data_IF_063214849450
#
_entry.id   IF_063214849450
#
_cell.length_a   1.000
_cell.length_b   1.000
_cell.length_c   1.000
_cell.angle_alpha   90.00
_cell.angle_beta   90.00
_cell.angle_gamma   90.00
#
_symmetry.space_group_name_H-M   'P 1'
#
loop_
_entity.id
_entity.type
_entity.pdbx_description
1 polymer ?
#
# COMPACT_ATOMS: atom_id res chain seq x y z
N UNK A 1 40.02 32.54 16.10
CA UNK A 1 38.67 32.33 17.03
C UNK A 1 38.16 31.65 15.75
N UNK A 2 38.05 30.07 15.38
CA UNK A 2 37.39 29.53 14.50
C UNK A 2 35.24 29.70 14.57
N UNK A 3 34.80 29.81 14.17
CA UNK A 3 33.36 29.81 14.28
C UNK A 3 32.95 28.55 13.19
N UNK A 4 32.62 27.55 14.92
CA UNK A 4 31.97 26.17 14.52
C UNK A 4 30.26 26.70 13.89
N UNK A 5 29.73 26.51 12.34
CA UNK A 5 28.50 26.72 12.32
C UNK A 5 28.07 25.14 12.38
N UNK A 6 27.40 25.07 13.40
CA UNK A 6 26.55 23.61 13.38
C UNK A 6 25.68 24.09 12.81
N UNK A 7 25.63 23.03 11.26
CA UNK A 7 24.40 22.95 10.06
C UNK A 7 23.60 22.15 10.91
N UNK A 8 22.35 22.85 11.56
CA UNK A 8 21.35 22.11 12.31
C UNK A 8 20.93 21.42 11.05
N UNK A 9 21.10 20.09 11.03
CA UNK A 9 20.42 19.25 9.79
C UNK A 9 18.81 19.14 10.47
N UNK A 10 17.95 19.42 9.28
CA UNK A 10 16.45 18.98 9.34
C UNK A 10 16.13 17.73 9.91
N UNK A 11 15.23 17.50 10.65
CA UNK A 11 15.30 15.96 11.28
C UNK A 11 14.28 15.40 10.50
N UNK A 12 14.61 14.21 9.74
CA UNK A 12 14.09 13.32 9.00
C UNK A 12 12.24 13.19 9.58
N UNK A 13 11.39 13.18 8.50
CA UNK A 13 10.17 13.46 8.93
C UNK A 13 9.46 11.86 9.37
N UNK A 14 8.63 11.64 9.71
CA UNK A 14 7.92 10.54 10.08
C UNK A 14 6.79 10.50 9.12
N UNK A 15 6.40 9.09 8.25
CA UNK A 15 5.70 9.12 7.29
C UNK A 15 4.37 8.22 7.91
N UNK A 16 3.11 8.02 8.07
CA UNK A 16 2.13 7.22 8.06
C UNK A 16 1.07 6.74 6.95
N UNK A 17 1.40 5.94 6.78
CA UNK A 17 -0.08 5.56 5.32
C UNK A 17 -0.98 5.08 6.29
N UNK A 18 -2.24 5.39 5.76
CA UNK A 18 -3.77 4.69 6.23
C UNK A 18 -4.07 4.47 4.91
N UNK A 19 -4.31 3.21 4.91
CA UNK A 19 -5.11 2.89 3.59
C UNK A 19 -5.81 2.38 3.45
N UNK A 20 -7.05 2.38 3.11
CA UNK A 20 -8.27 2.03 3.04
C UNK A 20 -8.63 1.52 1.17
N UNK A 21 -8.92 0.09 1.11
CA UNK A 21 -8.71 -0.56 0.09
C UNK A 21 -10.66 -0.44 -0.41
N UNK A 22 -10.57 -0.25 -1.87
CA UNK A 22 -11.50 -0.55 -2.73
C UNK A 22 -13.07 1.15 -1.93
N UNK A 23 -12.21 2.19 -1.29
CA UNK A 23 -12.49 3.36 -0.64
C UNK A 23 -13.68 4.17 -1.55
N UNK A 24 -12.68 4.70 -3.04
CA UNK A 24 -13.44 5.65 -3.46
C UNK A 24 -13.65 6.80 -2.82
N UNK A 25 -14.49 7.72 -3.29
CA UNK A 25 -14.66 9.25 -2.64
C UNK A 25 -15.75 9.17 -1.49
N UNK A 26 -15.75 7.72 -0.62
CA UNK A 26 -17.28 7.70 0.32
C UNK A 26 -16.59 7.97 1.59
N UNK A 27 -16.52 9.31 1.56
CA UNK A 27 -15.99 10.54 2.94
C UNK A 27 -16.53 11.48 2.70
N UNK A 28 -16.92 11.82 4.13
CA UNK A 28 -17.95 13.61 4.17
C UNK A 28 -17.07 14.70 3.82
N UNK A 29 -15.84 14.35 4.18
CA UNK A 29 -14.53 15.70 3.02
C UNK A 29 -15.33 15.72 1.76
N UNK A 30 -15.58 14.61 1.25
CA UNK A 30 -15.85 14.50 -0.25
C UNK A 30 -17.02 15.06 -0.56
N UNK A 31 -17.93 15.33 0.78
CA UNK A 31 -19.40 15.39 0.46
C UNK A 31 -20.23 14.01 0.31
N UNK A 32 -19.75 12.91 0.81
CA UNK A 32 -20.55 11.77 0.87
C UNK A 32 -21.53 12.50 2.52
N UNK A 33 -22.79 11.95 2.21
CA UNK A 33 -23.20 11.77 3.55
C UNK A 33 -23.65 10.33 3.99
N UNK A 34 -23.32 9.25 3.46
CA UNK A 34 -23.57 8.50 3.90
C UNK A 34 -22.82 7.65 4.76
N UNK A 35 -21.19 8.62 4.97
CA UNK A 35 -20.43 7.89 6.12
C UNK A 35 -20.31 8.97 6.96
N UNK A 36 -20.25 8.55 8.15
CA UNK A 36 -19.50 9.55 9.26
C UNK A 36 -18.23 9.43 9.51
N UNK A 37 -17.34 10.08 9.14
CA UNK A 37 -16.12 10.18 9.35
C UNK A 37 -15.06 11.33 9.91
N UNK A 38 -15.37 11.53 11.19
CA UNK A 38 -15.51 13.07 12.08
C UNK A 38 -13.83 13.36 11.96
N UNK A 39 -13.22 11.93 12.60
CA UNK A 39 -11.77 12.37 12.44
C UNK A 39 -11.22 12.37 11.48
N UNK A 40 -11.73 11.98 10.19
CA UNK A 40 -11.03 12.12 9.07
C UNK A 40 -11.12 13.89 8.79
N UNK A 41 -12.51 14.13 8.55
CA UNK A 41 -12.56 15.42 8.37
C UNK A 41 -12.26 16.35 9.16
N UNK A 42 -11.47 16.47 10.55
CA UNK A 42 -10.85 16.92 11.24
C UNK A 42 -9.52 17.25 10.29
N UNK A 43 -8.88 15.97 10.21
CA UNK A 43 -7.55 16.25 9.23
C UNK A 43 -7.50 16.60 8.39
N UNK A 44 -8.46 16.22 7.22
CA UNK A 44 -8.73 17.24 6.46
C UNK A 44 -8.54 18.32 6.33
N UNK A 45 -8.81 19.43 7.47
CA UNK A 45 -9.67 20.71 7.55
C UNK A 45 -7.48 20.95 8.10
N UNK A 46 -7.07 20.20 8.98
CA UNK A 46 -5.41 20.73 9.30
C UNK A 46 -3.89 20.12 7.94
N UNK A 47 -4.91 19.57 7.08
CA UNK A 47 -4.34 19.36 5.74
C UNK A 47 -4.51 19.53 4.04
N UNK A 48 -4.07 18.56 3.54
CA UNK A 48 -4.34 19.51 2.23
C UNK A 48 -5.40 17.92 1.89
N UNK A 49 -6.10 18.28 1.15
CA UNK A 49 -7.45 17.41 0.21
C UNK A 49 -7.54 17.58 -0.82
N UNK A 50 -7.00 16.09 -2.05
CA UNK A 50 -6.69 15.76 -3.13
C UNK A 50 -7.74 15.69 -4.11
N UNK A 51 -8.20 16.44 -4.49
CA UNK A 51 -9.77 16.42 -5.78
C UNK A 51 -9.55 15.83 -6.79
N UNK A 52 -8.31 15.40 -7.33
CA UNK A 52 -7.73 14.66 -8.26
C UNK A 52 -6.88 13.96 -7.89
N UNK A 53 -6.81 12.95 -7.41
CA UNK A 53 -6.32 12.01 -7.27
C UNK A 53 -5.90 10.38 -7.67
N UNK A 54 -5.36 9.94 -8.82
CA UNK A 54 -6.07 8.77 -9.37
C UNK A 54 -4.59 7.83 -9.84
N UNK A 55 -4.88 6.51 -9.63
CA UNK A 55 -4.10 5.54 -9.74
C UNK A 55 -4.04 4.85 -10.84
N UNK A 56 -2.68 4.55 -11.17
CA UNK A 56 -2.22 4.30 -12.95
C UNK A 56 -3.11 2.76 -12.96
N UNK A 57 -3.68 1.91 -12.39
CA UNK A 57 -5.09 0.77 -12.35
C UNK A 57 -5.83 0.86 -11.66
N UNK A 58 -6.84 0.80 -12.18
CA UNK A 58 -8.42 0.71 -11.25
C UNK A 58 -8.14 -0.76 -10.26
N UNK A 59 -7.19 -1.88 -10.16
CA UNK A 59 -6.98 -2.79 -9.75
C UNK A 59 -5.84 -2.44 -8.42
N UNK A 60 -6.12 -3.38 -6.94
CA UNK A 60 -5.59 -3.63 -6.02
C UNK A 60 -3.49 -3.52 -6.51
N UNK A 61 -3.67 -5.31 -6.53
CA UNK A 61 -2.10 -5.29 -7.30
C UNK A 61 -1.58 -4.53 -8.14
N UNK A 62 -2.40 -4.47 -9.18
CA UNK A 62 -1.34 -3.62 -10.33
C UNK A 62 -1.11 -1.98 -9.48
N UNK A 63 -1.71 -1.40 -8.80
CA UNK A 63 -2.28 0.09 -7.82
C UNK A 63 -0.81 0.06 -6.73
N UNK A 64 -0.83 -1.20 -6.27
CA UNK A 64 0.07 -1.20 -5.58
C UNK A 64 1.96 -1.56 -6.01
N UNK A 65 1.70 -2.49 -7.11
CA UNK A 65 3.04 -2.37 -7.92
C UNK A 65 3.41 -0.94 -7.78
N UNK A 66 2.79 0.23 -7.99
CA UNK A 66 2.95 1.06 -8.98
C UNK A 66 2.88 1.83 -7.74
N UNK A 67 2.94 1.69 -6.47
CA UNK A 67 3.00 2.91 -5.31
C UNK A 67 4.22 2.41 -4.42
N UNK A 68 4.85 0.89 -4.50
CA UNK A 68 5.54 0.90 -4.06
C UNK A 68 7.09 0.86 -4.83
N UNK A 69 7.04 1.03 -6.05
CA UNK A 69 8.13 1.18 -6.95
C UNK A 69 7.81 2.63 -7.77
N UNK A 70 7.31 3.39 -7.55
CA UNK A 70 7.01 4.28 -8.48
C UNK A 70 6.74 4.73 -9.73
N UNK A 71 6.94 2.92 -10.41
CA UNK A 71 6.83 2.84 -11.77
C UNK A 71 5.47 2.49 -12.26
N UNK A 72 4.81 2.83 -13.51
CA UNK A 72 3.54 2.43 -13.89
C UNK A 72 3.59 0.64 -14.25
N UNK A 73 2.52 0.08 -13.96
CA UNK A 73 2.18 -0.92 -14.10
C UNK A 73 2.74 -1.94 -15.45
N UNK A 74 2.19 -1.07 -16.54
CA UNK A 74 2.85 -1.42 -18.04
C UNK A 74 4.35 -1.73 -18.16
N UNK A 75 5.10 -1.19 -17.51
CA UNK A 75 6.73 -1.17 -17.51
C UNK A 75 7.07 -2.30 -16.62
N UNK A 76 6.61 -2.27 -14.66
CA UNK A 76 6.52 -3.79 -14.58
C UNK A 76 6.05 -4.86 -14.95
N UNK A 77 5.64 -5.24 -16.37
CA UNK A 77 4.49 -6.36 -16.23
C UNK A 77 3.70 -6.87 -15.23
N UNK A 78 2.92 -5.56 -14.54
CA UNK A 78 2.27 -5.54 -13.10
C UNK A 78 0.37 -5.78 -13.79
N UNK A 79 0.54 -5.23 -14.78
CA UNK A 79 -0.93 -4.70 -15.45
C UNK A 79 -2.09 -5.61 -14.86
N UNK A 80 -1.42 -6.84 -15.55
CA UNK A 80 -2.90 -7.58 -14.94
C UNK A 80 -3.05 -8.73 -13.85
N UNK A 81 -3.68 -8.95 -12.80
CA UNK A 81 -3.47 -9.57 -11.77
C UNK A 81 -3.10 -10.79 -12.25
N UNK A 82 -2.08 -11.25 -11.21
CA UNK A 82 -1.66 -12.92 -11.72
C UNK A 82 -2.29 -13.33 -11.06
N UNK A 83 -2.45 -15.05 -11.90
CA UNK A 83 -2.75 -16.38 -11.78
C UNK A 83 -2.64 -16.98 -10.41
N UNK A 84 -3.50 -17.34 -9.66
CA UNK A 84 -3.23 -17.97 -8.82
C UNK A 84 -3.24 -19.54 -8.94
N UNK A 85 -2.67 -20.48 -9.09
CA UNK A 85 -2.46 -21.78 -8.92
C UNK A 85 -3.80 -22.74 -8.60
N UNK A 86 -4.18 -22.56 -7.31
CA UNK A 86 -5.10 -23.31 -6.53
C UNK A 86 -6.38 -22.37 -6.45
N UNK A 87 -6.92 -21.50 -7.22
CA UNK A 87 -8.34 -20.78 -6.98
C UNK A 87 -9.36 -22.11 -7.35
N UNK A 88 -10.22 -22.22 -6.67
CA UNK A 88 -11.47 -22.71 -7.14
C UNK A 88 -12.30 -22.35 -8.42
N UNK A 89 -12.01 -21.04 -9.04
CA UNK A 89 -12.44 -20.23 -10.77
C UNK A 89 -11.15 -20.55 -11.41
N UNK A 90 -10.11 -21.12 -11.10
CA UNK A 90 -8.91 -21.64 -12.24
C UNK A 90 -9.21 -23.26 -12.39
N UNK A 91 -9.75 -24.07 -11.71
CA UNK A 91 -10.13 -25.27 -11.78
C UNK A 91 -11.05 -25.58 -12.52
N UNK A 92 -12.46 -25.06 -12.70
CA UNK A 92 -13.37 -24.91 -13.75
C UNK A 92 -12.95 -24.92 -14.85
N UNK A 93 -11.84 -23.18 -15.02
CA UNK A 93 -11.59 -22.31 -16.48
C UNK A 93 -9.96 -23.39 -16.67
N UNK A 94 -9.40 -23.98 -15.69
CA UNK A 94 -7.90 -25.06 -16.36
C UNK A 94 -8.66 -26.52 -17.00
N UNK A 95 -9.83 -26.93 -16.49
CA UNK A 95 -10.36 -27.83 -17.56
C UNK A 95 -10.16 -27.98 -18.54
N UNK A 96 -10.06 -27.02 -19.65
CA UNK A 96 -10.74 -26.96 -20.82
C UNK A 96 -8.93 -25.79 -21.54
N UNK A 97 -8.72 -24.94 -20.31
CA UNK A 97 -7.48 -24.34 -21.25
C UNK A 97 -6.55 -24.24 -19.76
N UNK A 98 -5.26 -24.76 -19.86
CA UNK A 98 -4.50 -24.45 -18.77
C UNK A 98 -3.41 -22.84 -19.55
N UNK A 99 -4.07 -22.22 -18.83
CA UNK A 99 -3.41 -20.90 -18.97
C UNK A 99 -2.74 -20.70 -18.33
N UNK A 100 -1.55 -20.53 -18.58
CA UNK A 100 0.10 -20.79 -17.59
C UNK A 100 0.11 -19.29 -16.82
N UNK A 101 0.65 -19.99 -15.34
CA UNK A 101 1.11 -19.04 -14.37
C UNK A 101 1.70 -18.16 -14.57
N UNK A 102 1.00 -16.95 -14.66
CA UNK A 102 1.33 -15.55 -14.73
C UNK A 102 2.04 -14.68 -13.66
N UNK A 103 3.29 -14.53 -13.09
CA UNK A 103 3.58 -13.83 -12.09
C UNK A 103 4.56 -12.44 -12.45
N UNK A 104 4.48 -11.63 -12.48
CA UNK A 104 5.50 -10.19 -13.47
C UNK A 104 6.64 -10.22 -12.45
N UNK A 105 7.66 -10.42 -13.16
CA UNK A 105 9.49 -10.56 -12.93
C UNK A 105 9.73 -9.22 -13.46
N UNK A 106 9.52 -8.29 -12.47
CA UNK A 106 10.63 -6.58 -13.00
C UNK A 106 11.87 -7.10 -13.28
N UNK A 107 12.37 -6.24 -13.76
CA UNK A 107 13.98 -6.18 -14.05
C UNK A 107 14.79 -6.06 -12.69
N UNK A 108 16.16 -6.67 -12.68
CA UNK A 108 16.58 -6.44 -11.05
C UNK A 108 16.83 -5.45 -10.83
N UNK A 109 17.01 -4.33 -11.57
CA UNK A 109 17.04 -3.04 -10.94
C UNK A 109 15.54 -2.05 -10.21
N UNK A 110 14.58 -2.83 -10.46
CA UNK A 110 13.70 -1.84 -9.90
C UNK A 110 13.52 -2.22 -8.23
N UNK A 111 13.67 -1.09 -7.64
CA UNK A 111 13.60 -0.81 -6.16
C UNK A 111 12.20 -0.58 -5.78
N UNK A 112 11.94 -1.08 -4.41
CA UNK A 112 10.80 -0.24 -3.61
C UNK A 112 11.69 0.35 -2.93
N UNK A 113 10.39 2.15 -2.73
CA UNK A 113 11.38 2.95 -2.30
C UNK A 113 11.71 2.95 -1.07
N UNK A 114 10.92 1.54 -0.39
CA UNK A 114 11.51 1.21 1.29
C UNK A 114 12.72 0.90 1.60
N UNK A 115 13.07 0.04 0.45
CA UNK A 115 14.90 -0.19 0.31
C UNK A 115 15.71 1.15 0.65
N UNK A 116 15.18 2.65 -0.35
CA UNK A 116 16.42 3.63 -0.08
C UNK A 116 16.11 4.13 1.83
N UNK A 117 14.45 4.48 1.50
CA UNK A 117 14.10 4.53 3.03
C UNK A 117 15.02 4.07 4.17
N UNK A 118 15.29 2.73 4.17
CA UNK A 118 15.83 1.83 5.03
C UNK A 118 17.36 1.83 4.57
N UNK A 119 17.77 1.77 3.66
CA UNK A 119 19.27 2.57 3.54
C UNK A 119 19.84 4.05 3.84
N UNK A 120 18.45 5.08 4.30
CA UNK A 120 18.68 5.89 4.55
C UNK A 120 17.86 5.68 6.39
N UNK A 121 18.19 4.61 7.32
CA UNK A 121 17.95 5.02 8.41
C UNK A 121 16.40 5.01 8.92
N UNK A 122 15.74 4.86 8.03
CA UNK A 122 14.56 4.53 8.67
C UNK A 122 14.11 3.03 8.78
N UNK A 123 13.09 2.99 10.10
CA UNK A 123 12.53 1.75 10.05
C UNK A 123 10.95 1.66 9.24
N UNK A 124 10.84 0.88 8.79
CA UNK A 124 9.92 0.54 7.26
C UNK A 124 8.93 -0.27 7.79
N UNK A 125 7.70 -0.25 8.16
CA UNK A 125 6.99 -1.18 8.87
C UNK A 125 5.11 -1.20 7.68
N UNK A 126 5.06 -2.89 7.74
CA UNK A 126 3.73 -2.28 7.10
C UNK A 126 2.69 -3.51 7.90
N UNK A 127 1.61 -3.06 8.05
CA UNK A 127 0.67 -3.92 8.35
C UNK A 127 -0.52 -4.32 7.65
N UNK A 128 -0.98 -5.50 6.79
CA UNK A 128 0.27 -6.08 6.57
C UNK A 128 -0.36 -6.55 5.12
N UNK A 129 -1.40 -5.61 4.67
CA UNK A 129 -0.94 -6.18 3.05
C UNK A 129 -0.34 -5.71 2.47
N UNK A 130 0.54 -6.97 1.34
CA UNK A 130 1.76 -6.42 0.32
C UNK A 130 0.82 -5.89 -0.86
N UNK A 131 0.74 -7.57 -1.39
CA UNK A 131 -0.15 -7.54 -2.59
C UNK A 131 0.61 -6.87 -4.15
N UNK A 132 1.78 -6.87 -3.99
CA UNK A 132 2.47 -5.81 -5.06
C UNK A 132 2.34 -6.90 -6.50
N UNK A 133 1.87 -7.86 -6.94
CA UNK A 133 1.59 -8.17 -7.79
C UNK A 133 2.87 -9.02 -8.43
N UNK A 134 3.65 -8.96 -7.51
CA UNK A 134 5.45 -9.46 -7.90
C UNK A 134 5.83 -9.73 -6.41
N UNK A 135 7.08 -10.35 -6.67
CA UNK A 135 7.44 -11.02 -5.60
C UNK A 135 8.12 -9.76 -4.85
N UNK A 136 8.01 -10.06 -3.07
CA UNK A 136 8.50 -8.67 -2.64
C UNK A 136 9.68 -9.03 -2.65
N UNK A 137 10.94 -7.45 -2.45
CA UNK A 137 11.81 -7.95 -1.85
C UNK A 137 12.05 -7.85 -0.44
N UNK A 138 12.74 -8.40 0.02
CA UNK A 138 13.31 -8.97 1.26
C UNK A 138 14.00 -7.44 2.02
N UNK A 139 14.10 -6.76 1.20
CA UNK A 139 15.21 -5.32 1.63
C UNK A 139 13.54 -4.55 2.00
N UNK A 140 12.39 -4.81 1.37
CA UNK A 140 11.75 -3.49 1.50
C UNK A 140 10.99 -2.86 2.41
N UNK A 141 10.67 -4.25 3.93
CA UNK A 141 10.27 -3.91 5.17
C UNK A 141 11.28 -4.63 6.32
N UNK A 142 11.38 -3.94 7.32
CA UNK A 142 11.83 -3.98 8.68
C UNK A 142 10.77 -5.45 9.34
N UNK A 143 9.34 -5.10 9.41
CA UNK A 143 8.79 -5.34 9.56
C UNK A 143 7.09 -5.89 8.59
N UNK A 144 7.01 -6.67 7.79
CA UNK A 144 5.45 -7.00 7.67
C UNK A 144 4.31 -8.15 7.80
N UNK A 145 3.79 -7.86 8.61
CA UNK A 145 3.06 -8.91 9.23
C UNK A 145 1.79 -8.21 10.26
N UNK A 146 0.93 -8.56 10.74
CA UNK A 146 -0.28 -8.35 11.69
C UNK A 146 -0.18 -7.44 12.55
N UNK A 147 1.45 -7.28 13.12
CA UNK A 147 1.92 -6.39 14.38
C UNK A 147 2.66 -5.57 14.41
N UNK A 148 3.24 -5.34 13.39
CA UNK A 148 3.75 -4.47 12.36
C UNK A 148 3.75 -3.07 12.96
N UNK A 149 4.18 -2.25 13.26
CA UNK A 149 4.25 -1.01 13.97
C UNK A 149 5.21 -0.33 14.13
N UNK A 150 5.11 1.32 13.89
CA UNK A 150 6.31 1.93 13.61
C UNK A 150 7.06 2.25 15.84
N UNK A 151 6.00 1.36 16.39
CA UNK A 151 6.40 1.76 17.94
C UNK A 151 7.88 0.78 17.99
N UNK A 152 7.84 -0.31 17.19
CA UNK A 152 9.00 -1.41 17.47
C UNK A 152 9.75 -1.13 16.54
N UNK A 153 10.44 0.64 16.53
CA UNK A 153 11.66 1.08 15.76
C UNK A 153 12.56 1.41 17.57
N UNK A 154 13.63 1.45 16.81
CA UNK A 154 14.31 2.18 17.81
C UNK A 154 14.22 3.55 18.17
N UNK A 155 14.63 3.91 19.54
CA UNK A 155 14.10 5.07 19.96
C UNK A 155 14.98 6.00 19.12
N UNK A 156 14.03 7.38 18.51
CA UNK A 156 14.45 8.62 17.49
C UNK A 156 14.80 7.95 16.42
N UNK A 157 14.53 6.74 16.20
CA UNK A 157 14.86 6.72 14.42
C UNK A 157 13.57 6.89 14.16
N UNK A 158 13.26 7.35 12.92
CA UNK A 158 12.68 7.49 11.55
C UNK A 158 11.82 6.93 11.14
N UNK A 159 10.77 7.19 11.32
CA UNK A 159 9.78 5.88 10.37
C UNK A 159 9.12 5.60 9.01
N UNK A 160 8.59 4.84 8.35
CA UNK A 160 7.78 4.95 7.41
C UNK A 160 6.93 3.69 7.44
N UNK A 161 5.42 4.10 8.05
CA UNK A 161 4.30 2.63 8.63
C UNK A 161 3.21 2.91 8.23
N UNK A 162 3.04 1.68 7.29
CA UNK A 162 1.64 1.13 6.64
C UNK A 162 1.03 0.70 7.40
N UNK A 163 -0.61 1.09 7.43
CA UNK A 163 -1.87 0.31 7.86
C UNK A 163 -2.88 0.54 6.64
N UNK A 164 -3.12 -0.97 6.43
CA UNK A 164 -4.06 -1.44 5.44
C UNK A 164 -5.49 -2.04 6.16
N UNK A 165 -6.36 -1.22 5.54
CA UNK A 165 -7.99 -1.31 6.30
C UNK A 165 -8.32 -2.14 5.01
N UNK A 166 -8.91 -3.88 5.52
CA UNK A 166 -9.18 -4.15 4.66
C UNK A 166 -10.99 -4.67 4.66
N UNK A 167 -11.42 -3.96 5.40
CA UNK A 167 -12.76 -3.66 5.97
C UNK A 167 -13.72 -3.32 4.95
N UNK A 168 -13.10 -2.46 4.06
CA UNK A 168 -13.82 -2.03 2.48
C UNK A 168 -13.32 -2.91 1.54
N UNK A 169 -12.81 -3.98 1.98
CA UNK A 169 -12.25 -5.00 0.52
C UNK A 169 -13.87 -5.21 -0.02
N UNK A 170 -13.72 -5.36 -1.54
CA UNK A 170 -14.92 -6.03 -1.79
C UNK A 170 -15.46 -7.06 -1.52
N UNK A 171 -14.39 -7.96 -1.48
CA UNK A 171 -14.35 -9.27 -1.07
C UNK A 171 -15.58 -9.56 0.36
N UNK A 172 -15.53 -8.08 0.90
CA UNK A 172 -16.90 -8.16 2.51
C UNK A 172 -17.73 -8.48 2.16
N UNK A 173 -18.51 -7.83 1.16
CA UNK A 173 -19.47 -8.07 0.94
C UNK A 173 -20.31 -9.14 0.32
N UNK A 174 -19.05 -10.35 -0.24
CA UNK A 174 -20.10 -11.78 -0.77
C UNK A 174 -20.02 -12.80 0.20
N UNK A 175 -19.04 -12.36 1.67
CA UNK A 175 -19.02 -12.86 2.66
C UNK A 175 -20.63 -12.90 3.72
N UNK A 176 -21.47 -11.73 3.28
CA UNK A 176 -22.08 -11.09 4.39
C UNK A 176 -23.34 -11.08 3.59
N UNK A 177 -23.66 -11.69 2.56
CA UNK A 177 -24.85 -11.89 1.59
C UNK A 177 -26.20 -11.88 2.65
N UNK A 178 -25.87 -13.06 4.05
CA UNK A 178 -27.00 -12.92 4.48
C UNK A 178 -27.74 -11.84 5.52
N UNK A 179 -26.64 -10.93 5.78
CA UNK A 179 -26.74 -9.98 6.23
C UNK A 179 -27.71 -8.51 5.85
N UNK A 180 -27.96 -8.10 4.59
CA UNK A 180 -28.35 -7.26 4.01
C UNK A 180 -29.90 -7.50 3.15
N UNK A 181 -30.35 -8.47 3.88
CA UNK A 181 -31.64 -9.36 3.20
C UNK A 181 -32.91 -9.01 4.52
#
# INVERSE_FOLDING_TARGET
>A
MFLSVHCIGQESPNFLWLVCEDQSLFFSMYGDSSANTPNINQLAQDGIIYQNCYTPSPVCAPSRSSLITGMYPATLGTQHMRAYKNSAANNEINSHNSLPYYSAKPKKSVRFFTEELRANGYYCSNNSKKDYNMATSPLAWDESNKTAHWRNRQEDQPFFSVFNFNVTHESNIWKNKASYS
#
